data_IF_937682963196
#
_entry.id   IF_937682963196
#
_cell.length_a   1.000
_cell.length_b   1.000
_cell.length_c   1.000
_cell.angle_alpha   90.00
_cell.angle_beta   90.00
_cell.angle_gamma   90.00
#
_symmetry.space_group_name_H-M   'P 1'
#
loop_
_entity.id
_entity.type
_entity.pdbx_description
1 polymer ?
#
# COMPACT_ATOMS: atom_id res chain seq x y z
N UNK A 1 12.06 4.18 -0.82
CA UNK A 1 11.88 3.37 -1.92
C UNK A 1 13.03 2.25 -2.11
N UNK A 2 12.55 1.20 -2.24
CA UNK A 2 13.09 -0.18 -2.30
C UNK A 2 13.83 -0.20 -4.09
N UNK A 3 15.30 -0.15 -4.20
CA UNK A 3 15.27 -0.53 -5.35
C UNK A 3 15.25 -2.21 -5.68
N UNK A 4 14.33 -2.03 -6.80
CA UNK A 4 13.79 -3.16 -7.14
C UNK A 4 12.42 -3.57 -6.92
N UNK A 5 11.79 -4.86 -7.33
CA UNK A 5 10.37 -5.19 -6.41
C UNK A 5 10.27 -5.45 -5.26
N UNK A 6 9.70 -4.75 -4.60
CA UNK A 6 9.25 -5.21 -3.40
C UNK A 6 8.60 -6.90 -3.06
N UNK A 7 8.17 -7.00 -1.79
CA UNK A 7 7.25 -8.30 -1.27
C UNK A 7 5.97 -8.27 -2.14
N UNK A 8 5.77 -7.59 -2.11
CA UNK A 8 4.36 -7.62 -3.11
C UNK A 8 3.87 -7.75 -4.30
N UNK A 9 4.98 -7.20 -4.78
CA UNK A 9 5.33 -7.03 -6.53
C UNK A 9 5.90 -8.48 -6.62
N UNK A 10 7.14 -9.09 -6.02
CA UNK A 10 7.73 -10.41 -6.39
C UNK A 10 6.11 -11.55 -6.19
N UNK A 11 5.74 -11.67 -5.47
CA UNK A 11 4.41 -11.85 -4.63
C UNK A 11 3.30 -12.48 -6.10
N UNK A 12 2.87 -10.86 -6.69
CA UNK A 12 2.05 -10.71 -7.55
C UNK A 12 2.66 -11.49 -8.67
N UNK A 13 3.87 -11.37 -9.10
CA UNK A 13 4.59 -11.62 -10.51
C UNK A 13 4.60 -13.34 -10.30
N UNK A 14 4.90 -13.67 -9.51
CA UNK A 14 4.77 -15.42 -8.78
C UNK A 14 3.75 -15.85 -9.33
N UNK A 15 2.42 -15.55 -8.81
CA UNK A 15 0.97 -15.56 -8.84
C UNK A 15 1.02 -15.88 -10.65
N UNK A 16 0.65 -14.41 -11.34
CA UNK A 16 1.03 -14.50 -12.61
C UNK A 16 1.80 -15.36 -13.38
N UNK A 17 3.16 -15.86 -13.21
CA UNK A 17 3.53 -16.57 -13.87
C UNK A 17 2.90 -17.82 -13.45
N UNK A 18 2.49 -18.48 -12.43
CA UNK A 18 2.21 -19.75 -11.90
C UNK A 18 0.82 -19.93 -12.97
N UNK A 19 0.05 -18.94 -12.67
CA UNK A 19 -1.00 -19.10 -13.88
C UNK A 19 -1.01 -18.91 -15.32
N UNK A 20 0.22 -18.36 -16.12
CA UNK A 20 0.56 -18.37 -17.08
C UNK A 20 0.67 -20.44 -17.54
N UNK A 21 1.80 -20.80 -16.89
CA UNK A 21 2.05 -21.75 -16.28
C UNK A 21 0.67 -22.84 -16.35
N UNK A 22 -0.16 -22.73 -16.02
CA UNK A 22 -1.77 -23.21 -15.59
C UNK A 22 -2.58 -23.31 -17.34
N UNK A 23 -1.74 -22.35 -18.01
CA UNK A 23 -2.67 -21.78 -19.31
C UNK A 23 -3.54 -20.74 -19.25
N UNK A 24 -3.61 -19.82 -18.27
CA UNK A 24 -4.53 -18.88 -17.92
C UNK A 24 -3.95 -17.72 -18.80
N UNK A 25 -5.03 -17.49 -19.40
CA UNK A 25 -5.00 -15.99 -20.08
C UNK A 25 -5.20 -14.70 -19.67
N UNK A 26 -4.04 -13.85 -19.74
CA UNK A 26 -3.65 -12.63 -18.37
C UNK A 26 -4.58 -11.78 -19.77
N UNK A 27 -5.14 -11.05 -19.30
CA UNK A 27 -5.54 -9.68 -19.75
C UNK A 27 -5.05 -8.70 -19.33
N UNK A 28 -4.31 -8.43 -18.01
CA UNK A 28 -4.01 -7.65 -17.65
C UNK A 28 -2.50 -7.87 -16.55
N UNK A 29 -1.79 -7.86 -16.48
CA UNK A 29 -0.43 -8.27 -15.80
C UNK A 29 0.03 -7.44 -14.89
N UNK A 30 0.59 -8.04 -13.59
CA UNK A 30 1.05 -6.82 -12.29
C UNK A 30 2.13 -6.05 -13.09
N UNK A 31 1.63 -4.98 -12.87
CA UNK A 31 2.25 -3.56 -13.19
C UNK A 31 3.61 -3.05 -12.13
N UNK A 32 3.29 -3.62 -10.78
CA UNK A 32 4.05 -3.39 -9.34
C UNK A 32 3.04 -2.12 -8.83
N UNK A 33 2.52 -1.10 -9.55
CA UNK A 33 2.55 0.22 -8.76
C UNK A 33 1.48 1.43 -9.84
N UNK A 34 0.24 0.10 -9.90
CA UNK A 34 -1.04 0.96 -10.69
C UNK A 34 -2.34 1.30 -9.55
N UNK A 35 -2.78 2.23 -9.86
CA UNK A 35 -4.16 2.83 -8.89
C UNK A 35 -5.30 1.27 -9.34
N UNK A 36 -5.08 0.40 -10.27
CA UNK A 36 -6.22 -0.26 -10.80
C UNK A 36 -5.67 -1.61 -9.47
N UNK A 37 -6.37 -2.77 -10.17
CA UNK A 37 -6.02 -3.94 -9.72
C UNK A 37 -5.01 -4.95 -10.00
N UNK A 38 -4.91 -5.82 -8.86
CA UNK A 38 -3.37 -6.67 -9.36
C UNK A 38 -3.25 -7.27 -10.72
N UNK A 39 -4.29 -8.17 -11.40
CA UNK A 39 -4.19 -8.94 -12.16
C UNK A 39 -6.08 -8.90 -12.78
N UNK A 40 -5.41 -9.21 -14.74
CA UNK A 40 -6.91 -10.06 -14.63
C UNK A 40 -6.92 -10.89 -15.55
N UNK A 41 -7.41 -12.13 -15.48
CA UNK A 41 -7.89 -12.95 -16.69
C UNK A 41 -9.02 -13.30 -17.07
N UNK A 42 -8.83 -14.14 -17.99
CA UNK A 42 -10.50 -14.65 -18.60
C UNK A 42 -10.31 -16.22 -18.39
N UNK A 43 -11.32 -15.92 -17.68
CA UNK A 43 -12.64 -17.67 -17.59
C UNK A 43 -13.17 -17.38 -18.49
N UNK A 44 -14.44 -18.69 -19.34
CA UNK A 44 -15.11 -18.84 -19.86
C UNK A 44 -15.09 -17.70 -20.86
N UNK A 45 -14.42 -17.21 -21.35
CA UNK A 45 -13.82 -15.57 -22.28
C UNK A 45 -14.80 -14.26 -21.68
N UNK A 46 -15.07 -14.51 -20.55
CA UNK A 46 -14.74 -13.84 -19.52
C UNK A 46 -13.78 -12.88 -19.23
N UNK A 47 -13.82 -11.49 -18.66
CA UNK A 47 -12.32 -10.91 -17.81
C UNK A 47 -13.23 -10.99 -16.44
N UNK A 48 -12.24 -11.30 -15.52
CA UNK A 48 -12.51 -11.32 -14.55
C UNK A 48 -10.63 -10.48 -13.57
N UNK A 49 -11.11 -10.09 -12.37
CA UNK A 49 -10.29 -8.93 -11.43
C UNK A 49 -9.75 -9.68 -10.50
N UNK A 50 -8.86 -9.16 -10.20
CA UNK A 50 -7.98 -10.22 -8.70
C UNK A 50 -7.26 -8.97 -8.17
N UNK A 51 -7.07 -9.16 -7.01
CA UNK A 51 -6.32 -8.11 -5.84
C UNK A 51 -5.85 -9.23 -5.13
N UNK A 52 -4.03 -9.31 -5.42
CA UNK A 52 -3.04 -10.09 -4.57
C UNK A 52 -2.16 -9.63 -2.92
N UNK A 53 -2.45 -10.40 -2.21
CA UNK A 53 -2.03 -10.26 -0.88
C UNK A 53 -0.66 -11.37 -0.49
N UNK A 54 0.60 -11.24 -0.35
CA UNK A 54 1.37 -12.14 0.35
C UNK A 54 1.28 -12.89 1.34
N UNK A 55 0.25 -12.33 2.11
CA UNK A 55 0.26 -12.54 3.39
C UNK A 55 -0.55 -11.77 4.07
N UNK A 56 -1.60 -12.57 5.17
CA UNK A 56 -2.82 -11.54 6.43
C UNK A 56 -2.08 -10.49 6.59
N UNK A 57 -1.28 -9.91 7.18
CA UNK A 57 -0.71 -9.20 8.11
C UNK A 57 0.03 -7.73 7.99
N UNK A 58 0.76 -8.24 6.58
CA UNK A 58 2.12 -7.10 6.45
C UNK A 58 1.36 -6.12 5.52
N UNK A 59 0.30 -6.41 4.81
CA UNK A 59 -0.23 -5.97 3.70
C UNK A 59 -1.03 -4.62 4.12
N UNK A 60 -0.95 -3.36 3.30
CA UNK A 60 -2.35 -2.70 3.75
C UNK A 60 -3.60 -2.40 2.65
N UNK A 61 -4.55 -2.61 3.43
CA UNK A 61 -6.14 -2.83 2.49
C UNK A 61 -6.52 -1.87 2.41
N UNK A 62 -7.28 -1.12 1.06
CA UNK A 62 -7.99 0.22 1.26
C UNK A 62 -7.11 1.43 1.46
N UNK A 63 -5.95 1.73 1.09
CA UNK A 63 -4.93 2.92 1.50
C UNK A 63 -5.80 3.70 1.00
N UNK A 64 -5.55 4.89 1.39
CA UNK A 64 -6.00 6.45 1.14
C UNK A 64 -5.22 7.27 1.89
N UNK A 65 -4.66 8.22 1.40
CA UNK A 65 -3.69 9.48 2.25
C UNK A 65 -4.39 10.38 2.05
N UNK A 66 -4.26 10.90 3.03
CA UNK A 66 -4.53 12.40 4.43
C UNK A 66 -3.29 13.08 4.42
N UNK A 67 -3.81 14.43 4.43
CA UNK A 67 -2.96 15.74 4.28
C UNK A 67 -3.33 16.77 5.65
N UNK A 68 -2.04 17.48 6.27
CA UNK A 68 -2.84 18.41 7.05
C UNK A 68 -2.32 19.47 6.54
N UNK A 69 -3.00 20.43 6.24
CA UNK A 69 -2.62 21.82 6.05
C UNK A 69 -3.72 23.16 6.49
N UNK A 70 -3.24 23.75 6.80
CA UNK A 70 -4.10 24.94 7.12
C UNK A 70 -4.70 24.94 8.40
N UNK A 71 -4.38 23.86 9.22
CA UNK A 71 -5.36 23.58 10.57
C UNK A 71 -5.97 22.67 10.36
N UNK A 72 -6.06 22.05 9.41
CA UNK A 72 -7.25 20.90 9.14
C UNK A 72 -6.54 19.61 8.35
N UNK A 73 -7.41 18.61 8.99
CA UNK A 73 -6.96 17.25 8.04
C UNK A 73 -7.82 17.40 6.73
N UNK A 74 -7.40 16.71 5.91
CA UNK A 74 -8.54 16.47 4.39
C UNK A 74 -7.67 15.08 3.87
N UNK A 75 -8.30 14.57 2.74
CA UNK A 75 -8.05 13.68 2.05
C UNK A 75 -6.89 14.44 1.22
N UNK A 76 -5.54 13.71 0.83
CA UNK A 76 -4.48 13.79 -0.72
C UNK A 76 -5.01 14.27 -1.32
N UNK A 77 -4.55 14.75 -2.48
CA UNK A 77 -4.89 14.72 -3.72
C UNK A 77 -5.20 13.65 -4.63
N UNK A 78 -3.88 12.61 -4.85
CA UNK A 78 -4.15 11.35 -4.77
C UNK A 78 -5.23 10.93 -4.23
N UNK A 79 -5.81 10.87 -2.87
CA UNK A 79 -7.09 10.05 -2.90
C UNK A 79 -8.28 10.38 -3.66
N UNK A 80 -8.43 11.81 -4.15
CA UNK A 80 -9.74 12.18 -5.07
C UNK A 80 -10.26 11.72 -5.83
N UNK A 81 -9.17 10.76 -6.42
CA UNK A 81 -9.46 9.44 -7.06
C UNK A 81 -10.33 8.69 -7.17
N UNK A 82 -9.79 8.09 -5.52
CA UNK A 82 -10.84 7.21 -5.00
C UNK A 82 -12.46 7.36 -4.03
N UNK A 83 -12.91 7.64 -4.69
CA UNK A 83 -14.11 8.56 -4.21
C UNK A 83 -15.24 7.09 -3.38
N UNK A 84 -15.42 6.35 -3.78
CA UNK A 84 -15.85 4.86 -3.41
C UNK A 84 -15.33 4.64 -1.62
N UNK A 85 -13.71 4.54 -1.95
CA UNK A 85 -13.19 4.12 -0.99
C UNK A 85 -13.10 5.40 0.09
N UNK A 86 -13.13 6.41 0.01
CA UNK A 86 -13.47 7.51 0.63
C UNK A 86 -14.51 7.76 1.35
N UNK A 87 -16.01 7.41 0.87
CA UNK A 87 -16.84 7.28 1.07
C UNK A 87 -16.87 6.43 2.55
N UNK A 88 -16.62 4.79 2.14
CA UNK A 88 -16.21 4.19 3.20
C UNK A 88 -15.92 4.77 4.66
N UNK A 89 -14.24 5.32 4.63
CA UNK A 89 -13.82 6.02 5.25
C UNK A 89 -14.96 7.09 5.73
N UNK A 90 -15.46 7.82 5.05
CA UNK A 90 -16.63 9.15 6.05
C UNK A 90 -17.06 8.69 6.71
N UNK A 91 -17.86 7.31 6.31
CA UNK A 91 -19.37 6.57 7.05
C UNK A 91 -18.59 5.74 8.28
N UNK A 92 -17.28 5.12 9.12
CA UNK A 92 -16.97 4.51 9.48
C UNK A 92 -17.11 5.78 10.89
N UNK A 93 -17.58 4.65 12.01
CA UNK A 93 -17.56 5.40 13.95
C UNK A 93 -16.85 4.74 14.32
N UNK A 94 -15.87 5.64 14.58
CA UNK A 94 -15.08 5.42 15.82
C UNK A 94 -15.03 6.22 16.89
N UNK A 95 -15.25 5.45 18.28
CA UNK A 95 -14.76 6.64 19.38
C UNK A 95 -16.03 7.82 19.61
N UNK A 96 -17.51 7.38 18.87
CA UNK A 96 -18.72 8.35 18.90
C UNK A 96 -18.46 9.21 17.74
N UNK A 97 -16.95 9.39 16.87
CA UNK A 97 -16.95 10.19 15.80
C UNK A 97 -17.45 9.44 14.74
N UNK A 98 -18.30 9.78 13.69
CA UNK A 98 -18.69 9.53 12.30
C UNK A 98 -17.14 10.06 11.21
N UNK A 99 -16.60 9.33 10.92
CA UNK A 99 -15.62 9.74 9.09
C UNK A 99 -13.98 9.91 9.88
N UNK A 100 -13.54 9.12 9.57
CA UNK A 100 -11.73 9.46 9.62
C UNK A 100 -11.16 10.61 9.71
N UNK A 101 -11.82 11.63 9.07
CA UNK A 101 -11.20 13.04 8.99
C UNK A 101 -11.88 14.00 10.15
N UNK A 102 -13.29 13.77 10.39
CA UNK A 102 -13.72 14.11 11.96
C UNK A 102 -12.96 13.84 13.07
N UNK A 103 -12.61 12.78 13.43
CA UNK A 103 -11.77 12.00 14.43
C UNK A 103 -10.47 12.22 14.40
N UNK A 104 -9.57 12.24 12.98
CA UNK A 104 -8.75 13.02 12.95
C UNK A 104 -8.22 14.34 13.71
N UNK A 105 -9.36 15.49 13.05
CA UNK A 105 -9.68 17.32 13.67
C UNK A 105 -10.21 16.76 14.62
N UNK A 106 -10.40 16.52 15.06
CA UNK A 106 -11.20 16.46 16.84
C UNK A 106 -9.84 16.28 18.03
N UNK A 107 -9.00 15.23 17.31
CA UNK A 107 -7.27 14.37 18.13
C UNK A 107 -6.12 14.81 18.08
N UNK A 108 -5.79 15.58 16.64
CA UNK A 108 -4.67 15.27 16.03
C UNK A 108 -4.18 16.41 15.62
N UNK A 109 -3.11 17.06 15.98
CA UNK A 109 -2.57 17.84 15.12
C UNK A 109 -0.84 17.33 15.09
N UNK A 110 -0.44 17.19 13.58
CA UNK A 110 0.49 16.64 13.55
C UNK A 110 1.93 17.83 13.36
N UNK A 111 3.10 17.64 14.32
CA UNK A 111 4.36 18.36 13.87
C UNK A 111 4.62 19.16 12.98
N UNK A 112 3.98 18.64 11.34
CA UNK A 112 3.49 19.48 10.31
C UNK A 112 3.09 20.58 10.67
N UNK A 113 2.31 20.69 11.79
CA UNK A 113 1.00 22.38 12.00
C UNK A 113 1.72 22.79 12.81
N UNK A 114 2.43 21.65 13.56
CA UNK A 114 3.25 22.79 14.98
C UNK A 114 4.48 23.20 15.01
N UNK A 115 5.17 23.18 14.15
CA UNK A 115 6.79 23.26 13.94
C UNK A 115 6.99 23.74 12.66
N UNK A 116 8.03 25.16 12.73
CA UNK A 116 8.50 25.28 11.45
C UNK A 116 9.48 24.21 10.98
N UNK A 117 10.08 23.65 11.75
CA UNK A 117 11.30 22.34 10.94
C UNK A 117 11.40 21.10 11.64
N UNK A 118 11.37 20.12 11.19
CA UNK A 118 10.93 19.02 11.38
C UNK A 118 12.12 17.91 11.26
N UNK A 119 12.46 17.95 12.71
CA UNK A 119 13.72 16.82 13.21
C UNK A 119 13.14 14.99 13.36
N UNK A 120 14.08 14.38 13.84
CA UNK A 120 14.62 13.42 14.15
C UNK A 120 12.91 12.87 14.92
N UNK A 121 12.98 13.98 16.30
CA UNK A 121 11.98 13.70 17.55
C UNK A 121 10.84 13.87 16.99
N UNK A 122 10.92 15.26 16.46
CA UNK A 122 9.13 15.70 15.94
C UNK A 122 8.89 14.49 14.67
N UNK A 123 9.13 13.88 14.10
CA UNK A 123 8.64 12.93 13.01
C UNK A 123 8.44 11.71 14.27
N UNK A 124 8.93 10.99 14.96
CA UNK A 124 8.65 10.00 15.50
C UNK A 124 7.92 10.11 16.58
N UNK A 125 7.60 11.39 17.22
CA UNK A 125 5.89 11.74 17.77
C UNK A 125 5.04 11.81 16.88
N UNK A 126 5.07 12.46 15.61
CA UNK A 126 3.76 11.74 14.73
C UNK A 126 3.85 10.74 14.56
N UNK A 127 4.76 9.80 14.09
CA UNK A 127 4.59 8.25 14.23
C UNK A 127 3.61 7.73 15.00
N UNK A 128 4.29 7.95 16.68
CA UNK A 128 3.60 7.28 17.94
C UNK A 128 2.46 7.96 17.78
N UNK A 129 1.56 9.20 17.73
CA UNK A 129 0.51 9.91 17.48
C UNK A 129 -0.87 8.80 16.61
N UNK A 130 0.17 8.60 15.74
CA UNK A 130 -1.00 7.41 14.80
C UNK A 130 -0.70 6.32 15.05
N UNK A 131 -0.03 5.81 16.15
CA UNK A 131 0.09 3.83 15.95
C UNK A 131 -1.12 3.35 16.60
N UNK A 132 -2.31 4.05 16.69
CA UNK A 132 -3.51 3.24 17.14
C UNK A 132 -4.34 2.56 16.20
N UNK A 133 -4.87 1.66 16.71
CA UNK A 133 -5.43 0.47 15.95
C UNK A 133 -7.10 0.60 16.02
N UNK A 134 -7.76 0.96 15.36
CA UNK A 134 -9.66 1.26 15.69
C UNK A 134 -9.58 -0.28 15.18
N UNK A 135 -11.32 -0.23 15.95
CA UNK A 135 -12.05 -1.86 15.13
C UNK A 135 -12.78 -1.33 14.22
N UNK A 136 -13.22 -1.47 13.10
CA UNK A 136 -14.02 -1.62 11.77
C UNK A 136 -14.81 -2.70 11.79
N UNK A 137 -15.92 -2.50 11.71
CA UNK A 137 -17.37 -3.52 11.10
C UNK A 137 -16.36 -4.59 9.58
N UNK A 138 -16.19 -5.95 10.25
CA UNK A 138 -15.95 -6.77 9.07
C UNK A 138 -16.63 -6.38 7.59
N UNK A 139 -17.74 -5.98 7.65
CA UNK A 139 -18.79 -5.52 6.29
C UNK A 139 -17.82 -4.11 5.75
N UNK A 140 -16.83 -3.84 6.43
CA UNK A 140 -16.22 -2.28 5.87
C UNK A 140 -15.24 -3.41 4.66
N UNK A 141 -14.40 -4.20 4.55
CA UNK A 141 -13.77 -4.52 3.10
C UNK A 141 -14.44 -5.04 2.12
N UNK A 142 -15.73 -5.18 2.07
CA UNK A 142 -16.87 -5.20 1.06
C UNK A 142 -16.73 -4.36 0.08
N UNK A 143 -16.91 -3.37 1.08
CA UNK A 143 -17.36 -1.45 0.77
C UNK A 143 -16.13 -1.57 -0.33
N UNK A 144 -14.35 -1.63 0.10
CA UNK A 144 -13.39 -1.40 -0.32
C UNK A 144 -12.86 -2.07 -1.62
N UNK A 145 -14.10 -3.38 -1.43
CA UNK A 145 -12.72 -3.97 -2.80
C UNK A 145 -14.73 -4.62 -3.79
N UNK A 146 -15.24 -3.83 -3.64
CA UNK A 146 -16.87 -3.75 -4.22
C UNK A 146 -16.50 -4.17 -5.91
N UNK A 147 -15.53 -3.50 -6.46
CA UNK A 147 -15.19 -3.79 -7.98
C UNK A 147 -14.40 -4.87 -8.22
N UNK A 148 -13.48 -5.88 -7.17
CA UNK A 148 -12.93 -6.92 -7.48
C UNK A 148 -13.67 -8.12 -7.14
N UNK A 149 -13.35 -8.62 -8.13
CA UNK A 149 -13.89 -10.44 -8.53
C UNK A 149 -13.58 -11.44 -7.62
N UNK A 150 -11.80 -11.08 -7.46
CA UNK A 150 -11.47 -12.31 -6.62
C UNK A 150 -10.18 -11.94 -5.61
N UNK A 151 -10.10 -12.41 -4.92
CA UNK A 151 -8.95 -12.17 -4.16
C UNK A 151 -8.37 -12.94 -3.35
N UNK A 152 -6.54 -13.23 -3.95
CA UNK A 152 -6.07 -14.29 -3.68
C UNK A 152 -4.79 -13.85 -1.98
N UNK A 153 -4.60 -14.61 -1.43
CA UNK A 153 -4.07 -14.39 -0.20
C UNK A 153 -2.75 -15.70 0.13
N UNK A 154 -1.87 -15.38 0.08
CA UNK A 154 -0.71 -16.31 0.13
C UNK A 154 -0.37 -17.09 1.28
N UNK A 155 0.86 -17.66 1.63
CA UNK A 155 0.95 -18.49 2.94
C UNK A 155 0.23 -19.18 3.16
N UNK A 156 -0.20 -19.98 2.19
CA UNK A 156 -1.30 -20.75 1.75
C UNK A 156 -2.92 -20.52 2.31
N UNK A 157 -3.25 -19.59 2.52
CA UNK A 157 -4.63 -18.60 2.77
C UNK A 157 -5.54 -18.98 1.49
N UNK A 158 -4.49 -18.98 0.22
CA UNK A 158 -5.32 -19.37 -1.13
C UNK A 158 -6.84 -18.23 -1.37
N UNK A 159 -7.71 -18.83 -2.47
CA UNK A 159 -8.10 -18.33 -3.32
C UNK A 159 -9.33 -17.52 -2.50
N UNK A 160 -10.02 -16.32 -2.56
CA UNK A 160 -11.43 -15.98 -1.74
C UNK A 160 -12.55 -15.26 -2.80
N UNK A 161 -13.66 -14.62 -2.67
CA UNK A 161 -14.73 -13.46 -3.27
C UNK A 161 -14.81 -12.82 -2.50
N UNK A 162 -14.92 -11.37 -2.19
CA UNK A 162 -15.94 -10.42 -0.98
C UNK A 162 -17.37 -10.74 -0.93
N UNK A 163 -17.92 -10.89 -2.51
CA UNK A 163 -19.64 -10.74 -2.23
C UNK A 163 -19.90 -11.56 -3.24
N UNK A 164 -19.48 -12.35 -4.15
CA UNK A 164 -20.07 -13.11 -4.80
C UNK A 164 -19.18 -13.92 -5.60
N UNK A 165 -18.91 -14.84 -5.83
CA UNK A 165 -17.97 -16.05 -7.02
C UNK A 165 -18.76 -15.79 -8.75
N UNK A 166 -18.55 -14.66 -8.89
CA UNK A 166 -19.21 -14.02 -10.41
C UNK A 166 -18.98 -15.24 -11.64
N UNK A 167 -17.77 -15.93 -11.19
CA UNK A 167 -16.81 -17.00 -12.43
C UNK A 167 -17.48 -18.04 -11.87
N UNK A 168 -18.25 -18.71 -10.76
CA UNK A 168 -18.27 -19.76 -10.29
C UNK A 168 -16.88 -20.63 -10.11
N UNK A 169 -16.17 -20.28 -9.65
CA UNK A 169 -14.36 -21.08 -9.59
C UNK A 169 -14.81 -21.78 -8.43
N UNK A 170 -15.50 -21.83 -7.95
CA UNK A 170 -15.97 -22.55 -6.34
C UNK A 170 -15.20 -21.60 -5.07
N UNK A 171 -15.25 -20.47 -5.23
CA UNK A 171 -14.28 -20.20 -4.18
C UNK A 171 -15.44 -19.71 -3.37
N UNK A 172 -15.07 -19.72 -1.78
CA UNK A 172 -15.76 -19.02 -0.43
C UNK A 172 -15.43 -17.50 -0.47
N UNK A 173 -16.40 -17.13 -0.11
CA UNK A 173 -16.75 -15.50 0.44
C UNK A 173 -15.22 -15.41 1.43
N UNK A 174 -14.81 -14.20 1.41
CA UNK A 174 -13.82 -14.22 2.99
C UNK A 174 -14.46 -13.72 4.33
N UNK A 175 -13.99 -14.27 5.03
CA UNK A 175 -14.41 -14.01 6.07
C UNK A 175 -13.14 -13.45 7.43
N UNK A 176 -13.18 -12.48 7.59
CA UNK A 176 -11.81 -11.79 7.79
C UNK A 176 -12.17 -10.62 8.84
N UNK A 177 -11.27 -10.40 10.09
CA UNK A 177 -10.92 -9.47 10.93
C UNK A 177 -10.30 -8.05 10.74
N UNK A 178 -10.94 -6.91 10.31
CA UNK A 178 -9.73 -5.99 10.23
C UNK A 178 -10.09 -5.01 10.98
N UNK A 179 -8.48 -4.19 11.11
CA UNK A 179 -9.03 -2.84 11.91
C UNK A 179 -8.60 -1.81 11.02
N UNK A 180 -8.85 -0.36 11.55
CA UNK A 180 -8.26 0.63 10.90
C UNK A 180 -7.09 0.99 11.22
N UNK A 181 -6.28 1.26 10.86
CA UNK A 181 -5.10 1.57 11.14
C UNK A 181 -4.59 3.42 10.50
N UNK A 182 -4.26 4.44 11.18
CA UNK A 182 -3.56 5.56 10.77
C UNK A 182 -2.10 5.53 10.69
N UNK A 183 -1.09 6.18 9.64
CA UNK A 183 0.03 5.33 9.20
C UNK A 183 0.67 6.78 8.80
N UNK A 184 1.77 6.64 9.23
CA UNK A 184 2.91 7.96 8.58
C UNK A 184 3.71 7.09 8.25
N UNK A 185 4.18 7.21 6.93
CA UNK A 185 5.01 6.69 5.39
C UNK A 185 6.11 7.83 5.03
N UNK A 186 7.52 7.47 5.70
CA UNK A 186 8.36 8.18 5.42
C UNK A 186 9.08 7.57 3.76
N UNK A 187 9.00 8.27 2.82
CA UNK A 187 9.73 8.59 1.44
C UNK A 187 10.65 8.13 1.50
N UNK A 188 11.62 9.75 1.51
CA UNK A 188 12.84 9.98 1.16
C UNK A 188 13.93 10.34 2.53
N UNK A 189 14.55 9.75 2.96
CA UNK A 189 15.25 10.70 3.90
C UNK A 189 16.35 11.31 3.85
N UNK A 190 16.73 11.04 2.18
CA UNK A 190 18.02 11.24 1.87
C UNK A 190 17.70 12.00 0.69
N UNK A 191 17.83 13.13 0.45
CA UNK A 191 18.02 14.38 -0.85
C UNK A 191 19.27 13.87 -1.41
N UNK A 192 19.32 14.01 -3.08
CA UNK A 192 20.53 14.25 -3.36
C UNK A 192 20.99 15.63 -3.28
N UNK A 193 22.21 16.25 -3.43
CA UNK A 193 22.72 17.16 -2.98
C UNK A 193 23.92 17.56 -4.06
N UNK A 194 23.41 18.24 -5.42
CA UNK A 194 24.62 18.47 -6.60
C UNK A 194 25.52 18.98 -6.00
N UNK A 195 26.82 18.32 -5.84
CA UNK A 195 28.48 18.72 -5.22
C UNK A 195 28.48 20.26 -6.03
N UNK A 196 28.20 20.24 -7.47
CA UNK A 196 28.34 21.33 -8.57
C UNK A 196 27.78 22.44 -8.36
N UNK A 197 26.04 22.26 -8.15
CA UNK A 197 25.14 23.59 -8.43
C UNK A 197 24.46 23.61 -6.85
N UNK A 198 24.53 22.79 -6.41
CA UNK A 198 24.03 22.75 -4.77
C UNK A 198 23.09 22.52 -4.69
N UNK A 199 22.23 22.36 -5.89
CA UNK A 199 20.59 22.83 -5.71
C UNK A 199 20.38 20.87 -5.07
N UNK A 200 19.06 20.82 -4.42
CA UNK A 200 18.87 19.62 -3.43
C UNK A 200 17.40 18.90 -4.56
N UNK A 201 17.31 17.63 -4.29
CA UNK A 201 16.49 16.66 -5.63
C UNK A 201 15.53 16.04 -4.63
N UNK A 202 14.57 15.88 -5.72
CA UNK A 202 13.70 14.79 -4.31
C UNK A 202 13.72 13.30 -5.77
N UNK A 203 13.46 12.56 -5.35
CA UNK A 203 13.48 11.35 -6.14
C UNK A 203 15.12 10.51 -6.27
N UNK A 204 15.08 9.19 -7.14
CA UNK A 204 16.14 8.03 -7.05
C UNK A 204 17.00 9.07 -8.46
N UNK A 205 17.02 10.44 -8.88
CA UNK A 205 17.60 10.88 -10.20
C UNK A 205 19.08 10.41 -9.88
N UNK A 206 19.68 9.76 -11.11
CA UNK A 206 21.16 9.10 -10.68
C UNK A 206 21.78 10.56 -11.79
N UNK A 207 21.09 11.75 -12.18
CA UNK A 207 21.80 12.66 -12.51
C UNK A 207 21.43 13.84 -12.43
N UNK A 208 21.85 15.27 -11.98
CA UNK A 208 21.21 16.76 -11.89
C UNK A 208 20.46 17.14 -13.62
N UNK A 209 19.45 17.83 -12.60
CA UNK A 209 18.81 18.43 -14.08
C UNK A 209 19.43 19.40 -14.35
N UNK A 210 20.30 20.10 -13.52
CA UNK A 210 20.92 21.41 -13.82
C UNK A 210 22.33 21.41 -14.88
N UNK A 211 22.67 20.63 -13.94
CA UNK A 211 24.58 19.80 -15.20
C UNK A 211 24.55 18.92 -15.09
N UNK A 212 23.79 17.81 -15.45
CA UNK A 212 24.18 16.37 -15.71
C UNK A 212 24.58 15.61 -14.99
N UNK A 213 25.21 16.26 -14.08
CA UNK A 213 26.69 15.33 -13.39
C UNK A 213 25.97 13.99 -12.97
N UNK A 214 26.06 12.83 -13.08
CA UNK A 214 25.73 11.50 -11.89
C UNK A 214 25.76 11.66 -10.27
N UNK A 215 24.83 11.98 -9.61
CA UNK A 215 24.62 11.84 -8.44
C UNK A 215 24.98 10.67 -7.43
N UNK A 216 24.86 9.23 -8.26
CA UNK A 216 24.71 8.21 -7.38
C UNK A 216 26.44 7.77 -8.19
N UNK A 217 26.95 7.32 -6.62
CA UNK A 217 28.34 6.43 -6.82
C UNK A 217 28.43 5.09 -6.08
N UNK A 218 28.95 3.83 -7.19
CA UNK A 218 29.47 3.01 -6.42
C UNK A 218 30.08 2.23 -5.20
N UNK A 219 30.13 3.02 -4.59
CA UNK A 219 30.36 2.78 -3.03
C UNK A 219 29.75 3.60 -2.48
N UNK A 220 28.88 2.63 -1.64
CA UNK A 220 27.96 3.96 -0.84
C UNK A 220 29.01 4.66 0.82
N UNK A 221 28.17 5.80 1.18
CA UNK A 221 28.78 6.36 2.15
C UNK A 221 27.56 6.35 3.26
N UNK A 222 28.69 6.21 4.42
CA UNK A 222 27.30 6.11 5.57
C UNK A 222 27.13 7.93 5.98
N UNK A 223 25.48 7.60 6.05
CA UNK A 223 24.61 9.01 6.58
C UNK A 223 25.47 9.29 7.83
N UNK A 224 25.72 10.21 8.10
CA UNK A 224 26.32 11.06 9.44
C UNK A 224 24.84 11.28 10.49
N UNK A 225 23.98 11.10 10.33
CA UNK A 225 22.53 11.03 11.25
C UNK A 225 21.80 10.41 11.56
N UNK A 226 21.74 8.94 10.62
CA UNK A 226 21.20 8.29 11.03
C UNK A 226 21.74 6.44 10.68
N UNK A 227 23.24 6.43 10.00
CA UNK A 227 23.88 5.57 9.92
C UNK A 227 24.15 4.83 8.60
N UNK A 228 23.15 4.78 7.89
CA UNK A 228 22.49 3.79 7.08
C UNK A 228 23.54 3.99 5.89
N UNK A 229 23.63 3.27 4.61
CA UNK A 229 24.17 3.11 3.89
C UNK A 229 23.57 4.07 2.85
N UNK A 230 24.54 5.10 2.34
CA UNK A 230 23.59 6.23 0.95
C UNK A 230 24.35 6.20 -0.37
N UNK A 231 23.79 5.84 -1.41
CA UNK A 231 24.30 5.84 -2.69
C UNK A 231 25.10 7.32 -3.37
N UNK A 232 25.52 8.23 -2.69
CA UNK A 232 25.20 9.52 -3.61
C UNK A 232 26.59 10.20 -2.35
N UNK A 233 26.78 10.94 -2.94
CA UNK A 233 28.54 11.54 -2.76
C UNK A 233 27.99 12.84 -1.76
N UNK A 234 27.55 13.56 -2.21
CA UNK A 234 26.95 14.41 -1.38
C UNK A 234 25.00 14.11 -1.20
N UNK A 235 24.56 14.66 0.37
CA UNK A 235 22.87 14.74 -0.05
C UNK A 235 22.71 15.47 1.69
N UNK A 236 21.26 15.51 1.52
CA UNK A 236 20.86 16.34 2.59
C UNK A 236 20.06 14.81 3.46
N UNK A 237 20.14 15.03 4.87
CA UNK A 237 19.02 13.90 5.73
C UNK A 237 18.05 15.13 6.34
N UNK A 238 16.81 14.18 5.54
CA UNK A 238 15.64 15.50 5.64
C UNK A 238 14.76 14.10 6.52
N UNK A 239 14.06 14.99 7.48
CA UNK A 239 12.78 13.98 8.47
C UNK A 239 11.37 14.26 7.65
N UNK A 240 11.16 15.53 7.33
CA UNK A 240 10.06 16.12 6.86
C UNK A 240 9.21 15.50 5.66
N UNK A 241 9.94 14.53 5.28
CA UNK A 241 9.15 13.90 3.85
C UNK A 241 8.78 12.75 4.17
N UNK A 242 7.50 12.67 5.06
CA UNK A 242 6.73 11.90 5.16
C UNK A 242 5.02 11.96 4.46
N UNK A 243 4.37 11.21 4.42
CA UNK A 243 3.05 11.24 4.24
C UNK A 243 2.12 10.50 5.10
N UNK A 244 1.09 10.85 5.18
CA UNK A 244 0.23 9.98 6.52
C UNK A 244 -1.54 9.65 5.43
N UNK A 245 -1.21 8.32 5.83
CA UNK A 245 -2.66 7.21 5.50
C UNK A 245 -3.16 6.79 6.43
N UNK A 246 -4.62 6.82 5.61
CA UNK A 246 -5.85 5.95 6.92
C UNK A 246 -5.53 4.79 5.64
N UNK A 247 -5.21 3.07 6.69
CA UNK A 247 -5.35 2.08 6.15
C UNK A 247 -6.29 1.03 7.06
N UNK A 248 -6.67 0.25 6.04
CA UNK A 248 -7.30 -0.89 7.15
C UNK A 248 -5.74 -2.36 6.95
N UNK A 249 -5.95 -2.96 7.82
CA UNK A 249 -5.38 -4.10 8.65
C UNK A 249 -5.94 -5.67 8.81
N UNK A 250 -5.51 -6.27 8.22
CA UNK A 250 -6.01 -7.97 8.27
C UNK A 250 -5.69 -8.17 9.64
N UNK A 251 -6.10 -8.81 10.76
CA UNK A 251 -5.85 -9.19 11.30
C UNK A 251 -5.50 -10.81 11.53
N UNK A 252 -6.77 -11.30 11.07
CA UNK A 252 -7.34 -12.46 10.88
C UNK A 252 -8.16 -13.21 9.80
N UNK A 253 -8.13 -13.99 9.01
CA UNK A 253 -9.26 -14.64 7.60
C UNK A 253 -9.42 -16.14 8.82
N UNK A 254 -10.81 -16.40 8.88
CA UNK A 254 -11.58 -17.07 9.76
C UNK A 254 -11.23 -18.76 9.25
N UNK A 255 -11.11 -18.99 7.85
CA UNK A 255 -10.80 -20.28 7.56
C UNK A 255 -9.90 -20.12 6.25
N UNK A 256 -9.26 -21.12 6.05
CA UNK A 256 -8.41 -21.10 4.80
C UNK A 256 -9.40 -21.62 3.14
N UNK A 257 -9.10 -20.88 2.02
CA UNK A 257 -9.56 -21.80 0.99
C UNK A 257 -9.06 -23.19 0.74
N UNK A 258 -9.91 -23.89 -0.26
CA UNK A 258 -9.40 -24.97 -0.77
C UNK A 258 -8.74 -24.50 -2.24
N UNK A 259 -8.91 -23.49 -3.01
CA UNK A 259 -8.08 -23.40 -4.09
C UNK A 259 -7.55 -21.96 -3.66
N UNK A 260 -6.43 -22.56 -4.86
CA UNK A 260 -4.83 -21.41 -4.65
C UNK A 260 -4.38 -20.63 -6.25
N UNK A 261 -4.53 -19.28 -6.24
CA UNK A 261 -3.32 -19.42 -7.97
C UNK A 261 -2.03 -19.54 -7.50
N UNK A 262 -1.11 -20.39 -6.55
CA UNK A 262 -0.46 -20.75 -6.18
C UNK A 262 -0.24 -22.55 -5.37
N UNK A 263 0.55 -22.70 -5.96
CA UNK A 263 1.40 -24.38 -5.29
C UNK A 263 1.33 -24.23 -4.31
N UNK A 264 0.53 -25.05 -3.26
CA UNK A 264 0.26 -25.22 -1.63
C UNK A 264 -0.60 -26.49 -1.27
N UNK A 265 0.42 -27.61 -0.50
CA UNK A 265 -0.03 -28.62 -0.16
C UNK A 265 -1.54 -28.40 0.33
N UNK A 266 -2.14 -29.56 -0.29
CA UNK A 266 -3.67 -29.81 0.40
C UNK A 266 -4.77 -28.56 -0.51
N UNK A 267 -4.16 -27.54 -1.22
CA UNK A 267 -5.24 -26.61 -2.09
C UNK A 267 -4.70 -27.24 -3.42
N UNK A 268 -5.93 -26.94 -4.22
CA UNK A 268 -5.95 -26.85 -5.81
C UNK A 268 -6.15 -25.73 -6.73
N UNK A 269 -5.90 -25.37 -7.93
CA UNK A 269 -5.90 -24.54 -8.58
C UNK A 269 -7.55 -24.73 -9.13
N UNK A 270 -8.28 -23.82 -9.11
CA UNK A 270 -9.27 -23.60 -9.62
C UNK A 270 -9.89 -23.60 -11.15
N UNK A 271 -10.50 -24.14 -11.24
CA UNK A 271 -11.23 -24.69 -12.82
C UNK A 271 -11.42 -23.91 -13.88
N UNK A 272 -10.25 -23.03 -14.29
CA UNK A 272 -10.04 -21.84 -15.00
C UNK A 272 -10.19 -22.52 -16.14
N UNK A 273 -10.97 -22.50 -16.78
CA UNK A 273 -11.08 -22.53 -18.65
C UNK A 273 -10.72 -21.28 -19.67
N UNK A 274 -9.94 -21.40 -20.60
CA UNK A 274 -10.26 -20.08 -21.58
C UNK A 274 -11.04 -20.03 -22.49
#
# INVERSE_FOLDING_TARGET
>A
MVYGDNKGHRYEKKVAQFMKEKQVQLSKEPAGSSADVDLEFLHDSKKFSMEMKENVRDPDWGQVGVNYNSGKWGWSSAAKNKKDIIEVYNNLEHKGTVGVLNFLNSKFIPNKGRVEKIGEKEREEDVKLLEEFLPVESNTIKKFYAKTDYLQVGDGYGLYHFKSDVGNLGTMEIDAEFVLRLRLKAHHNHLNRCPKCKGAFKGAYKKCSNCGLKLSTEKPTICSSCKRNVQYLDFIHVYDNYSFFAVLKCKSISKKSKLNMEPFEGQEFPPIIN
#
